data_IF_866299632070
#
_entry.id   IF_866299632070
#
_cell.length_a   1.000
_cell.length_b   1.000
_cell.length_c   1.000
_cell.angle_alpha   90.00
_cell.angle_beta   90.00
_cell.angle_gamma   90.00
#
_symmetry.space_group_name_H-M   'P 1'
#
loop_
_entity.id
_entity.type
_entity.pdbx_description
1 polymer ?
#
# COMPACT_ATOMS: atom_id res chain seq x y z
N UNK A 1 -23.87 11.62 -27.39
CA UNK A 1 -24.84 11.40 -26.61
C UNK A 1 -24.10 11.77 -25.54
N UNK A 2 -24.43 12.32 -24.86
CA UNK A 2 -23.48 12.71 -23.43
C UNK A 2 -23.67 12.13 -22.65
N UNK A 3 -22.12 10.98 -22.64
CA UNK A 3 -22.14 9.96 -21.26
C UNK A 3 -22.53 10.33 -19.80
N UNK A 4 -23.52 9.45 -19.01
CA UNK A 4 -23.91 9.23 -17.83
C UNK A 4 -23.13 9.59 -16.80
N UNK A 5 -22.91 10.04 -15.68
CA UNK A 5 -22.41 10.05 -14.49
C UNK A 5 -21.50 8.81 -14.01
N UNK A 6 -22.58 7.46 -14.41
CA UNK A 6 -22.33 5.97 -13.89
C UNK A 6 -21.25 5.29 -14.79
N UNK A 7 -21.66 5.83 -16.43
CA UNK A 7 -20.86 5.62 -17.09
C UNK A 7 -19.66 5.85 -17.21
N UNK A 8 -19.29 7.27 -16.98
CA UNK A 8 -18.31 7.26 -16.36
C UNK A 8 -17.20 7.09 -15.70
N UNK A 9 -17.78 6.77 -14.15
CA UNK A 9 -17.53 5.68 -12.95
C UNK A 9 -17.28 4.35 -13.32
N UNK A 10 -17.61 3.89 -14.50
CA UNK A 10 -17.26 2.18 -14.79
C UNK A 10 -16.38 2.61 -15.59
N UNK A 11 -15.96 3.22 -16.32
CA UNK A 11 -14.58 3.57 -17.27
C UNK A 11 -13.52 3.90 -16.52
N UNK A 12 -13.75 4.27 -15.57
CA UNK A 12 -12.62 5.15 -14.47
C UNK A 12 -12.10 3.66 -13.66
N UNK A 13 -13.25 3.14 -13.19
CA UNK A 13 -12.62 2.11 -12.72
C UNK A 13 -12.60 1.03 -13.45
N UNK A 14 -12.02 0.89 -14.65
CA UNK A 14 -11.96 -0.45 -15.80
C UNK A 14 -10.84 -0.25 -15.42
N UNK A 15 -10.26 1.03 -16.07
CA UNK A 15 -8.62 2.11 -16.15
C UNK A 15 -7.70 1.61 -15.33
N UNK A 16 -8.23 1.70 -14.27
CA UNK A 16 -7.49 1.86 -12.87
C UNK A 16 -7.54 0.14 -12.59
N UNK A 17 -8.48 -0.30 -12.38
CA UNK A 17 -7.83 -1.93 -12.29
C UNK A 17 -6.99 -2.64 -13.71
N UNK A 18 -7.10 -2.26 -15.14
CA UNK A 18 -6.04 -2.33 -15.85
C UNK A 18 -4.63 -2.06 -15.63
N UNK A 19 -4.62 -0.54 -15.19
CA UNK A 19 -3.45 -0.05 -14.22
C UNK A 19 -2.56 -1.10 -13.53
N UNK A 20 -3.79 -1.30 -12.82
CA UNK A 20 -3.16 -1.99 -10.87
C UNK A 20 -2.59 -3.53 -12.02
N UNK A 21 -3.54 -4.47 -12.61
CA UNK A 21 -2.95 -5.31 -13.34
C UNK A 21 -1.36 -5.36 -13.63
N UNK A 22 -1.18 -4.02 -14.98
CA UNK A 22 -0.19 -3.83 -15.30
C UNK A 22 1.10 -3.83 -14.75
N UNK A 23 0.98 -2.81 -13.40
CA UNK A 23 2.18 -2.79 -12.31
C UNK A 23 2.00 -4.29 -11.15
N UNK A 24 1.36 -5.35 -11.64
CA UNK A 24 1.42 -6.48 -10.99
C UNK A 24 0.88 -6.15 -9.43
N UNK A 25 -0.16 -5.14 -9.06
CA UNK A 25 -0.41 -4.67 -7.62
C UNK A 25 -2.23 -4.91 -7.56
N UNK A 26 -2.41 -5.36 -8.79
CA UNK A 26 -3.97 -6.34 -9.06
C UNK A 26 -4.60 -7.48 -7.71
N UNK A 27 -3.63 -8.17 -7.71
CA UNK A 27 -3.76 -9.12 -6.54
C UNK A 27 -3.39 -8.72 -4.74
N UNK A 28 -3.20 -7.30 -4.69
CA UNK A 28 -3.28 -6.88 -3.54
C UNK A 28 -4.76 -6.57 -2.99
N UNK A 29 -4.47 -7.18 -1.85
CA UNK A 29 -6.03 -7.44 -1.05
C UNK A 29 -6.49 -5.76 -0.46
N UNK A 30 -7.21 -5.31 -0.55
CA UNK A 30 -7.87 -3.91 0.55
C UNK A 30 -6.70 -3.27 1.30
N UNK A 31 -6.29 -4.50 2.60
CA UNK A 31 -5.66 -4.42 3.48
C UNK A 31 -4.18 -4.03 3.49
N UNK A 32 -3.86 -4.84 2.01
CA UNK A 32 -2.46 -4.41 1.63
C UNK A 32 -2.18 -3.19 0.76
N UNK A 33 -3.58 -2.88 0.19
CA UNK A 33 -3.42 -1.56 -0.79
C UNK A 33 -3.30 -0.21 0.37
N UNK A 34 -4.06 -0.22 1.15
CA UNK A 34 -4.10 0.90 2.23
C UNK A 34 -2.62 1.28 3.13
N UNK A 35 -2.17 -0.23 3.66
CA UNK A 35 -0.83 -0.11 3.76
C UNK A 35 0.11 0.15 3.51
N UNK A 36 0.21 -0.03 1.89
CA UNK A 36 0.90 0.21 0.95
C UNK A 36 0.89 1.94 0.67
N UNK A 37 -0.19 2.21 0.60
CA UNK A 37 -0.55 3.70 0.25
C UNK A 37 -0.21 4.68 1.47
N UNK A 38 -0.24 4.12 2.80
CA UNK A 38 -0.07 4.70 3.81
C UNK A 38 1.68 5.05 4.08
N UNK A 39 2.38 3.96 3.58
CA UNK A 39 3.81 3.74 3.43
C UNK A 39 4.13 4.74 2.62
N UNK A 40 3.74 4.44 1.56
CA UNK A 40 3.56 5.83 0.31
C UNK A 40 3.64 7.41 0.96
N UNK A 41 2.82 7.42 1.41
CA UNK A 41 2.56 8.34 2.14
C UNK A 41 3.26 9.28 3.48
N UNK A 42 3.52 8.64 3.89
CA UNK A 42 4.80 8.93 5.08
C UNK A 42 6.04 8.88 4.22
N UNK A 43 6.70 8.44 3.00
CA UNK A 43 8.07 8.71 2.60
C UNK A 43 8.15 9.68 1.64
N UNK A 44 9.07 10.50 2.26
CA UNK A 44 9.43 12.12 1.65
C UNK A 44 10.17 11.86 0.19
N UNK A 45 10.65 10.98 0.08
CA UNK A 45 11.03 10.18 -0.68
C UNK A 45 11.83 9.04 -1.16
N UNK A 46 12.00 8.68 -2.43
CA UNK A 46 12.35 7.20 -2.61
C UNK A 46 13.07 6.54 -1.79
N UNK A 47 14.16 6.91 -1.38
CA UNK A 47 14.85 6.29 -0.33
C UNK A 47 14.95 6.26 1.13
N UNK A 48 13.25 7.09 1.31
CA UNK A 48 12.81 7.38 2.53
C UNK A 48 13.06 5.75 3.43
N UNK A 49 13.06 5.46 4.99
CA UNK A 49 13.25 4.65 5.63
C UNK A 49 11.99 5.34 6.47
N UNK A 50 11.11 4.70 6.58
CA UNK A 50 9.95 4.28 7.99
C UNK A 50 9.98 3.84 9.12
N UNK A 51 9.81 3.96 10.03
CA UNK A 51 9.64 3.23 11.40
C UNK A 51 8.31 2.58 11.42
N UNK A 52 8.08 1.55 12.00
CA UNK A 52 6.48 0.89 12.26
C UNK A 52 5.92 1.27 13.00
N UNK A 53 6.47 2.70 13.88
CA UNK A 53 5.87 3.22 14.89
C UNK A 53 4.88 4.09 13.85
N UNK A 54 5.50 4.84 13.12
CA UNK A 54 4.99 6.00 12.47
C UNK A 54 3.86 5.28 11.59
N UNK A 55 4.17 4.00 10.90
CA UNK A 55 3.34 3.23 10.21
C UNK A 55 2.13 2.82 10.74
N UNK A 56 2.34 2.21 12.50
CA UNK A 56 0.95 2.08 13.30
C UNK A 56 0.62 3.48 13.52
N UNK A 57 0.70 4.88 13.67
CA UNK A 57 0.33 5.96 14.08
C UNK A 57 -0.58 5.93 13.03
N UNK A 58 -0.42 6.02 11.75
CA UNK A 58 -1.19 6.17 10.51
C UNK A 58 -2.60 6.05 10.51
N UNK A 59 -3.40 7.05 10.22
CA UNK A 59 -5.30 7.28 10.83
C UNK A 59 -5.58 5.89 9.90
N UNK A 60 -5.02 5.36 9.14
CA UNK A 60 -6.01 4.73 8.40
C UNK A 60 -5.26 3.11 8.81
N UNK A 61 -4.12 2.76 8.88
CA UNK A 61 -3.59 1.97 10.24
C UNK A 61 -4.10 1.72 11.25
N UNK A 62 -4.57 2.85 12.08
CA UNK A 62 -5.24 2.52 13.24
C UNK A 62 -6.07 1.57 13.44
N UNK A 63 -7.29 1.76 12.59
CA UNK A 63 -8.73 0.80 12.62
C UNK A 63 -8.17 -0.66 12.31
N UNK A 64 -7.13 -0.59 11.55
CA UNK A 64 -6.68 -2.39 11.21
C UNK A 64 -5.83 -3.23 12.45
N UNK A 65 -6.20 -3.81 12.07
CA UNK A 65 -5.76 -4.74 13.60
C UNK A 65 -4.62 -5.18 13.52
N UNK A 66 -3.60 -5.14 14.83
CA UNK A 66 -2.22 -5.02 14.24
C UNK A 66 -1.70 -6.37 13.57
N UNK A 67 -2.57 -7.51 14.31
CA UNK A 67 -2.06 -8.72 13.78
C UNK A 67 -2.46 -9.15 11.82
N UNK A 68 -3.39 -7.92 11.13
CA UNK A 68 -3.22 -7.88 10.06
C UNK A 68 -2.14 -6.60 9.18
N UNK A 69 -2.04 -5.64 9.97
CA UNK A 69 -1.03 -5.20 9.66
C UNK A 69 0.36 -5.99 9.36
N UNK A 70 0.97 -6.93 10.55
CA UNK A 70 2.24 -7.40 10.49
C UNK A 70 2.03 -8.47 9.49
N UNK A 71 0.48 -9.04 9.09
CA UNK A 71 0.50 -9.75 7.71
C UNK A 71 0.46 -9.17 6.61
N UNK A 72 0.48 -7.80 6.36
CA UNK A 72 0.17 -7.20 5.28
C UNK A 72 2.19 -6.40 5.03
N UNK A 73 2.48 -6.43 5.80
CA UNK A 73 3.82 -6.03 5.89
C UNK A 73 4.73 -7.16 5.12
N UNK A 74 4.51 -8.45 5.98
CA UNK A 74 4.84 -9.70 5.17
C UNK A 74 4.84 -9.78 3.63
N UNK A 75 3.34 -9.57 3.56
CA UNK A 75 2.76 -10.42 2.11
C UNK A 75 3.75 -9.13 1.07
N UNK A 76 3.49 -7.83 1.64
CA UNK A 76 4.09 -6.91 0.81
C UNK A 76 5.85 -6.87 0.83
N UNK A 77 6.58 -7.31 1.80
CA UNK A 77 8.11 -7.80 1.29
C UNK A 77 7.94 -9.17 0.70
N UNK A 78 7.35 -9.42 0.50
CA UNK A 78 7.05 -11.10 -0.60
C UNK A 78 6.82 -10.63 -1.89
N UNK A 79 5.93 -9.85 -2.11
CA UNK A 79 5.98 -8.97 -3.27
C UNK A 79 6.81 -8.25 -3.82
N UNK A 80 7.76 -8.16 -3.18
CA UNK A 80 8.99 -6.93 -3.76
C UNK A 80 8.65 -5.87 -3.70
N UNK A 81 7.91 -5.22 -2.98
CA UNK A 81 6.98 -3.57 -2.67
C UNK A 81 7.97 -3.00 -2.13
N UNK A 82 7.97 -3.29 -1.06
CA UNK A 82 8.51 -2.81 0.37
C UNK A 82 10.17 -3.64 0.88
N UNK A 83 10.68 -3.10 1.55
CA UNK A 83 11.74 -3.73 2.19
C UNK A 83 11.84 -3.33 3.91
N UNK A 84 12.59 -4.36 4.35
CA UNK A 84 12.67 -4.31 5.55
C UNK A 84 14.39 -3.54 6.13
N UNK A 85 14.51 -2.29 5.94
CA UNK A 85 15.79 -1.86 6.71
C UNK A 85 16.38 -2.17 7.32
N UNK A 86 17.78 -2.61 7.91
CA UNK A 86 18.55 -2.79 8.86
C UNK A 86 18.09 -4.40 9.90
N UNK A 87 19.03 -4.21 10.72
CA UNK A 87 18.93 -5.12 11.78
C UNK A 87 17.62 -6.17 12.22
N UNK A 88 17.60 -7.33 12.73
CA UNK A 88 16.58 -8.35 13.38
C UNK A 88 16.22 -7.28 14.01
N UNK A 89 14.72 -6.49 13.82
CA UNK A 89 13.90 -5.81 15.23
C UNK A 89 14.42 -4.36 15.23
N UNK A 90 14.66 -3.84 13.90
CA UNK A 90 14.72 -2.15 13.59
C UNK A 90 13.76 -2.06 13.46
N UNK A 91 12.21 -2.14 12.69
CA UNK A 91 11.45 -1.78 12.20
C UNK A 91 11.13 -1.11 11.61
N UNK A 92 12.22 -0.72 10.65
CA UNK A 92 12.76 0.23 9.89
C UNK A 92 12.13 -0.51 8.14
N UNK A 93 11.45 0.18 7.22
CA UNK A 93 10.82 0.15 6.21
C UNK A 93 11.27 0.89 5.50
N UNK A 94 11.37 0.77 4.08
CA UNK A 94 11.43 1.49 2.90
C UNK A 94 10.82 0.90 1.77
N UNK A 95 10.31 1.80 0.53
CA UNK A 95 9.69 1.38 -0.92
C UNK A 95 11.17 0.63 -1.42
N UNK A 96 10.81 -0.68 -2.20
CA UNK A 96 11.76 -1.00 -3.56
C UNK A 96 11.86 -0.40 -4.67
#
# INVERSE_FOLDING_TARGET
MKETAPLKLGRLLQLVRSMEADLGIGSLSKAEKALFTSITDLCAHADSTINLTEILAHPDIQVMPQATVYKCLRELQNKSLIRHQGTRGSGLYSLC
#
